data_IF_344582519099
#
_entry.id   IF_344582519099
#
_cell.length_a   1.000
_cell.length_b   1.000
_cell.length_c   1.000
_cell.angle_alpha   90.00
_cell.angle_beta   90.00
_cell.angle_gamma   90.00
#
_symmetry.space_group_name_H-M   'P 1'
#
loop_
_entity.id
_entity.type
_entity.pdbx_description
1 polymer ?
#
# COMPACT_ATOMS: atom_id res chain seq x y z
N UNK A 1 -1.55 8.14 -3.80
CA UNK A 1 -0.67 6.87 -4.88
C UNK A 1 -0.54 6.02 -3.81
N UNK A 2 -0.87 4.88 -4.19
CA UNK A 2 -0.85 3.80 -3.48
C UNK A 2 0.66 2.39 -3.87
N UNK A 3 1.31 2.42 -3.50
CA UNK A 3 2.58 1.10 -3.81
C UNK A 3 2.45 0.08 -3.48
N UNK A 4 2.30 -0.86 -4.03
CA UNK A 4 1.82 -2.73 -3.40
C UNK A 4 0.37 -2.78 -3.16
N UNK A 5 -0.52 -1.98 -4.01
CA UNK A 5 -2.03 -1.84 -3.99
C UNK A 5 -2.42 -3.24 -4.22
N UNK A 6 -1.81 -4.18 -4.64
CA UNK A 6 -2.48 -5.47 -4.69
C UNK A 6 -2.49 -6.58 -3.60
N UNK A 7 -1.32 -6.15 -1.92
CA UNK A 7 -0.97 -7.02 -1.42
C UNK A 7 -2.14 -6.82 -0.25
N UNK A 8 -1.56 -7.28 0.79
CA UNK A 8 -2.72 -7.39 2.27
C UNK A 8 -2.70 -6.13 2.71
N UNK A 9 -1.84 -5.35 2.72
CA UNK A 9 -2.15 -3.89 3.40
C UNK A 9 -2.75 -2.82 2.44
N UNK A 10 -1.97 -3.40 1.04
CA UNK A 10 -2.47 -2.13 -0.31
C UNK A 10 -3.74 -2.64 -0.79
N UNK A 11 -4.15 -3.70 -0.54
CA UNK A 11 -6.06 -4.00 -0.98
C UNK A 11 -6.99 -3.12 -0.26
N UNK A 12 -7.05 -2.71 1.33
CA UNK A 12 -7.45 -2.13 2.64
C UNK A 12 -7.07 -0.35 1.94
N UNK A 13 -6.05 -0.26 1.66
CA UNK A 13 -5.68 0.78 1.51
C UNK A 13 -6.00 1.79 0.64
N UNK A 14 -6.24 1.31 -0.48
CA UNK A 14 -7.60 1.48 -1.56
C UNK A 14 -8.54 1.91 -1.46
N UNK A 15 -9.34 0.99 -0.81
CA UNK A 15 -10.61 0.54 -0.29
C UNK A 15 -11.12 2.09 0.89
N UNK A 16 -10.30 1.90 1.66
CA UNK A 16 -10.18 3.48 2.75
C UNK A 16 -10.10 4.23 2.57
N UNK A 17 -8.86 4.64 1.41
CA UNK A 17 -8.64 5.77 0.47
C UNK A 17 -10.21 6.39 0.12
N UNK A 18 -10.52 5.18 -1.20
CA UNK A 18 -11.92 5.83 -1.74
C UNK A 18 -12.88 5.98 -0.57
N UNK A 19 -13.34 5.25 0.71
CA UNK A 19 -14.38 5.65 1.62
C UNK A 19 -14.36 7.39 2.46
N UNK A 20 -12.48 8.00 1.79
CA UNK A 20 -12.15 9.04 2.17
C UNK A 20 -12.62 10.01 0.84
N UNK A 21 -13.32 9.83 0.14
CA UNK A 21 -13.06 10.15 -1.32
C UNK A 21 -12.27 10.99 -1.92
N UNK A 22 -10.42 10.32 -2.06
CA UNK A 22 -9.92 10.64 -2.66
C UNK A 22 -9.75 10.04 -3.99
N UNK A 23 -8.86 10.58 -4.75
CA UNK A 23 -8.59 10.43 -6.27
C UNK A 23 -7.12 9.11 -6.10
N UNK A 24 -7.68 7.58 -6.75
CA UNK A 24 -6.41 6.57 -6.03
C UNK A 24 -5.94 6.46 -7.16
N UNK A 25 -4.61 6.03 -7.00
CA UNK A 25 -3.62 5.64 -7.64
C UNK A 25 -3.29 4.67 -7.39
N UNK A 26 -3.15 3.28 -7.46
CA UNK A 26 -2.49 2.00 -7.70
C UNK A 26 -1.66 1.58 -8.03
N UNK A 27 -0.68 0.88 -7.70
CA UNK A 27 1.11 0.25 -8.36
C UNK A 27 0.61 -0.78 -7.40
N UNK A 28 0.93 -1.57 -8.95
CA UNK A 28 0.76 -3.13 -8.84
C UNK A 28 1.27 -3.97 -10.22
N UNK A 29 1.44 -5.29 -10.19
CA UNK A 29 2.00 -6.13 -11.19
C UNK A 29 0.99 -6.22 -12.27
N UNK A 30 1.10 -6.51 -13.76
CA UNK A 30 -0.23 -7.00 -14.63
C UNK A 30 -1.61 -7.88 -14.04
N UNK A 31 -0.52 -8.58 -13.72
CA UNK A 31 -1.91 -9.57 -13.36
C UNK A 31 -3.02 -9.19 -12.09
N UNK A 32 -2.55 -7.92 -11.95
CA UNK A 32 -3.45 -7.79 -10.62
C UNK A 32 -4.15 -6.70 -10.91
N UNK A 33 -4.00 -5.56 -11.99
CA UNK A 33 -4.68 -4.50 -12.41
C UNK A 33 -6.16 -4.64 -12.15
N UNK A 34 -6.50 -5.77 -12.86
CA UNK A 34 -8.12 -5.49 -12.69
C UNK A 34 -8.66 -5.97 -11.36
N UNK A 35 -7.72 -6.63 -10.80
CA UNK A 35 -8.61 -6.82 -9.34
C UNK A 35 -8.38 -4.94 -8.66
N UNK A 36 -7.16 -4.83 -8.73
CA UNK A 36 -6.95 -3.30 -8.10
C UNK A 36 -7.71 -2.01 -8.82
N UNK A 37 -8.41 -2.17 -9.81
CA UNK A 37 -9.51 -0.84 -10.31
C UNK A 37 -10.91 -2.13 -9.94
N UNK A 38 -11.04 -2.99 -9.55
CA UNK A 38 -12.47 -3.27 -8.80
C UNK A 38 -12.55 -2.84 -7.73
N UNK A 39 -11.65 -3.05 -6.52
CA UNK A 39 -11.53 -2.30 -5.69
C UNK A 39 -11.61 -0.85 -5.22
N UNK A 40 -11.64 -0.30 -6.17
CA UNK A 40 -11.87 1.03 -6.08
C UNK A 40 -11.06 2.20 -6.62
N UNK A 41 -9.77 1.66 -7.51
CA UNK A 41 -8.53 2.13 -7.72
C UNK A 41 -8.70 3.16 -8.81
N UNK A 42 -9.08 4.63 -9.03
CA UNK A 42 -9.25 5.27 -10.23
C UNK A 42 -8.16 5.28 -11.72
N UNK A 43 -7.15 4.87 -10.73
CA UNK A 43 -5.84 4.72 -11.85
C UNK A 43 -5.16 3.88 -11.50
N UNK A 44 -5.01 2.57 -12.48
CA UNK A 44 -3.68 1.81 -11.80
C UNK A 44 -2.36 1.75 -12.95
N UNK A 45 -1.43 1.59 -12.38
CA UNK A 45 0.00 1.55 -13.41
C UNK A 45 0.60 0.34 -12.78
N UNK A 46 1.07 -0.25 -13.94
CA UNK A 46 1.96 -1.50 -13.82
C UNK A 46 3.27 -1.08 -13.92
N UNK A 47 3.98 -1.54 -12.50
CA UNK A 47 5.27 -1.57 -12.53
C UNK A 47 6.09 -2.17 -13.07
N UNK A 48 5.94 -3.27 -14.09
CA UNK A 48 6.23 -3.77 -14.77
C UNK A 48 6.74 -2.82 -16.50
N UNK A 49 6.01 -2.72 -16.61
CA UNK A 49 6.09 -1.91 -17.92
C UNK A 49 6.45 -0.52 -17.74
N UNK A 50 5.79 0.18 -16.69
CA UNK A 50 6.11 1.93 -16.59
C UNK A 50 7.02 2.01 -15.27
N UNK A 51 7.93 2.82 -15.60
CA UNK A 51 8.07 3.54 -14.55
C UNK A 51 7.64 4.93 -13.57
N UNK A 52 6.42 4.97 -12.69
CA UNK A 52 5.70 5.95 -12.71
C UNK A 52 6.33 7.17 -11.77
N UNK A 53 7.63 7.31 -11.28
CA UNK A 53 8.38 7.89 -10.89
C UNK A 53 9.03 9.10 -11.88
N UNK A 54 8.63 8.51 -13.47
CA UNK A 54 9.58 9.39 -14.45
C UNK A 54 7.85 10.03 -15.17
N UNK A 55 7.16 8.88 -14.59
CA UNK A 55 5.57 10.10 -15.43
C UNK A 55 5.33 11.25 -15.71
N UNK A 56 5.96 12.40 -14.96
CA UNK A 56 5.74 13.32 -14.28
C UNK A 56 4.44 13.66 -13.53
N UNK A 57 3.98 12.81 -13.49
CA UNK A 57 2.46 12.54 -12.17
C UNK A 57 2.87 13.08 -10.77
N UNK A 58 2.13 13.69 -10.07
CA UNK A 58 2.52 14.03 -8.72
C UNK A 58 1.37 13.76 -7.69
N UNK A 59 1.34 13.50 -6.71
CA UNK A 59 0.65 13.02 -5.79
C UNK A 59 0.91 13.39 -4.09
N UNK A 60 -0.06 13.83 -3.61
CA UNK A 60 -0.22 14.42 -2.43
C UNK A 60 0.53 13.87 -1.57
N UNK A 61 0.11 12.47 -1.37
CA UNK A 61 0.48 11.47 -0.57
C UNK A 61 0.52 10.25 -1.11
N UNK A 62 1.83 9.48 -0.83
CA UNK A 62 2.21 8.54 -1.23
C UNK A 62 2.52 7.33 0.16
N UNK A 63 1.12 6.05 -0.08
CA UNK A 63 1.43 4.99 0.85
C UNK A 63 2.59 4.28 0.43
N UNK A 64 3.46 3.48 0.73
CA UNK A 64 4.74 2.70 0.15
C UNK A 64 4.85 1.28 1.01
N UNK A 65 4.02 0.37 0.54
CA UNK A 65 3.18 -0.46 1.19
C UNK A 65 4.31 -1.93 0.44
N UNK A 66 5.52 -1.52 -0.52
CA UNK A 66 5.96 -2.74 -1.55
C UNK A 66 7.70 -2.44 -1.02
N UNK A 67 7.72 -0.58 -0.89
CA UNK A 67 9.63 -0.26 -0.64
C UNK A 67 10.63 -1.07 -1.54
N UNK A 68 9.90 -1.23 -2.46
CA UNK A 68 11.18 -1.99 -3.45
C UNK A 68 12.14 -0.80 -4.33
N UNK A 69 11.58 0.10 -4.58
CA UNK A 69 12.24 1.43 -5.07
C UNK A 69 13.60 2.74 -4.00
N UNK A 70 13.99 3.09 -4.24
CA UNK A 70 14.52 3.71 -3.68
C UNK A 70 14.16 5.10 -3.01
N UNK A 71 14.08 5.63 -1.34
CA UNK A 71 13.01 6.64 -1.15
C UNK A 71 13.27 7.96 -2.00
N UNK A 72 14.71 8.07 -2.28
CA UNK A 72 14.71 9.44 -3.46
C UNK A 72 14.01 9.50 -4.42
N UNK A 73 13.74 8.10 -4.63
CA UNK A 73 12.93 8.03 -6.78
C UNK A 73 11.42 9.04 -6.00
N UNK A 74 11.01 9.36 -4.90
CA UNK A 74 9.11 9.06 -4.79
C UNK A 74 9.65 10.78 -4.67
N UNK A 75 10.85 11.12 -4.43
CA UNK A 75 10.64 12.58 -4.22
C UNK A 75 9.83 13.24 -5.69
N UNK A 76 10.25 12.53 -6.86
CA UNK A 76 9.97 13.11 -8.34
C UNK A 76 8.48 13.27 -8.20
N UNK A 77 7.95 12.00 -7.76
CA UNK A 77 6.39 11.60 -7.97
C UNK A 77 5.41 12.44 -6.54
N UNK A 78 5.82 13.15 -5.86
CA UNK A 78 5.47 14.19 -4.98
C UNK A 78 5.08 15.41 -5.58
N UNK A 79 4.08 15.88 -4.57
CA UNK A 79 3.82 17.04 -5.13
C UNK A 79 4.47 18.21 -4.07
N UNK A 80 4.48 19.72 -4.19
CA UNK A 80 5.42 20.53 -3.25
C UNK A 80 5.12 20.30 -1.75
N UNK A 81 4.14 19.78 -1.83
CA UNK A 81 4.00 19.83 -0.28
C UNK A 81 3.49 18.24 0.19
N UNK A 82 3.88 17.30 -1.17
CA UNK A 82 3.73 15.73 -0.46
C UNK A 82 4.32 15.15 0.22
N UNK A 83 3.94 13.97 0.94
CA UNK A 83 3.41 13.00 2.21
C UNK A 83 4.13 12.16 1.27
N UNK A 84 5.15 11.49 1.72
CA UNK A 84 5.62 10.25 1.48
C UNK A 84 5.46 9.19 2.46
N UNK A 85 5.00 7.88 2.63
CA UNK A 85 4.34 7.28 4.34
C UNK A 85 5.44 5.56 3.87
N UNK A 86 6.69 4.97 4.53
CA UNK A 86 6.93 4.10 4.30
C UNK A 86 5.42 3.33 5.81
N UNK A 87 4.79 2.12 4.83
CA UNK A 87 3.85 1.12 5.28
C UNK A 87 4.66 -0.18 5.71
N UNK A 88 5.66 -0.62 4.97
CA UNK A 88 6.46 -1.65 5.58
C UNK A 88 8.17 -1.61 4.52
N UNK A 89 8.84 -2.82 4.63
CA UNK A 89 9.88 -2.43 3.76
C UNK A 89 10.90 -3.17 4.74
N UNK A 90 12.51 -3.06 4.42
CA UNK A 90 13.41 -3.58 5.13
C UNK A 90 14.02 -2.55 5.92
N UNK A 91 14.48 -3.06 6.96
CA UNK A 91 15.38 -2.12 8.12
C UNK A 91 15.72 -0.71 6.88
N UNK A 92 16.60 -0.89 5.98
CA UNK A 92 17.61 -0.09 5.00
C UNK A 92 16.69 0.80 4.43
N UNK A 93 15.32 0.47 3.82
CA UNK A 93 14.66 1.64 3.47
C UNK A 93 13.76 2.83 5.16
N UNK A 94 13.80 2.21 6.47
CA UNK A 94 13.77 2.94 7.55
C UNK A 94 14.43 3.75 7.98
N UNK A 95 15.64 3.43 7.66
CA UNK A 95 16.70 4.56 7.76
C UNK A 95 16.98 5.22 6.64
N UNK A 96 17.12 5.19 5.36
CA UNK A 96 16.78 5.75 3.91
C UNK A 96 15.88 7.44 4.18
N UNK A 97 14.72 6.89 5.04
CA UNK A 97 13.48 8.20 5.28
C UNK A 97 14.25 8.61 6.60
N UNK A 98 14.49 8.08 7.63
CA UNK A 98 15.39 8.85 8.48
C UNK A 98 16.51 9.42 8.35
N UNK A 99 17.53 9.70 7.69
CA UNK A 99 18.06 10.01 6.98
C UNK A 99 17.86 11.20 6.01
N UNK A 100 16.82 11.11 5.15
CA UNK A 100 16.80 11.69 3.91
C UNK A 100 15.34 12.92 4.45
N UNK A 101 14.74 12.59 5.08
CA UNK A 101 13.94 13.56 6.14
C UNK A 101 14.06 14.43 6.37
N UNK A 102 15.20 15.64 6.82
CA UNK A 102 15.44 16.37 6.83
C UNK A 102 15.46 17.08 5.45
N UNK A 103 16.22 16.58 4.39
CA UNK A 103 16.77 17.11 2.85
C UNK A 103 15.27 17.31 2.65
N UNK A 104 13.84 16.72 2.47
CA UNK A 104 12.56 16.35 2.05
C UNK A 104 12.33 17.48 2.56
N UNK A 105 12.46 17.83 3.54
CA UNK A 105 11.75 18.77 4.83
C UNK A 105 11.87 20.25 4.09
N UNK A 106 13.39 20.09 3.84
CA UNK A 106 13.85 22.06 2.74
C UNK A 106 12.95 21.96 1.73
N UNK A 107 12.71 21.20 1.11
CA UNK A 107 11.68 21.25 -0.13
C UNK A 107 10.07 21.57 0.22
N UNK A 108 9.73 21.61 1.43
CA UNK A 108 8.45 21.42 1.77
C UNK A 108 8.13 20.18 1.46
N UNK A 109 8.14 19.00 1.12
CA UNK A 109 7.76 17.52 1.27
C UNK A 109 8.12 16.99 2.88
N UNK A 110 7.25 15.71 2.61
CA UNK A 110 7.27 14.81 3.55
C UNK A 110 7.93 13.83 3.44
N UNK A 111 9.23 13.14 4.63
CA UNK A 111 8.49 11.82 4.79
C UNK A 111 8.12 11.48 6.37
N UNK A 112 7.82 10.18 5.88
CA UNK A 112 7.78 9.71 7.58
C UNK A 112 7.45 8.17 7.59
N UNK A 113 7.43 7.34 8.30
CA UNK A 113 7.11 6.01 8.08
C UNK A 113 6.05 5.68 9.35
N UNK A 114 4.72 4.84 9.03
CA UNK A 114 3.90 4.29 9.78
C UNK A 114 4.22 3.73 10.88
N UNK A 115 4.21 3.87 12.21
CA UNK A 115 4.66 2.90 13.44
C UNK A 115 2.67 2.32 13.61
N UNK A 116 2.30 1.30 13.64
CA UNK A 116 1.20 0.91 13.90
C UNK A 116 1.34 1.03 15.16
N UNK A 117 -0.19 1.85 16.10
CA UNK A 117 -0.60 1.81 17.21
C UNK A 117 -1.54 1.14 17.35
N UNK A 118 -2.15 0.11 18.22
CA UNK A 118 -3.05 -0.71 18.13
C UNK A 118 -4.45 0.63 19.07
N UNK A 119 -5.34 0.93 18.68
CA UNK A 119 -6.01 1.52 19.42
C UNK A 119 -7.98 0.93 19.33
N UNK A 120 -8.80 1.39 20.09
CA UNK A 120 -9.99 0.57 20.46
C UNK A 120 -10.38 1.38 18.88
N UNK A 121 -10.64 2.85 18.82
CA UNK A 121 -11.28 3.97 18.06
C UNK A 121 -11.16 3.46 16.59
N UNK A 122 -10.10 3.00 16.38
CA UNK A 122 -9.71 2.79 14.97
C UNK A 122 -10.09 1.54 14.61
N UNK A 123 -10.43 0.45 15.51
CA UNK A 123 -10.82 -0.74 15.63
C UNK A 123 -12.28 -0.66 15.21
N UNK A 124 -13.15 0.18 15.64
CA UNK A 124 -14.19 0.89 15.76
C UNK A 124 -14.81 1.26 14.53
N UNK A 125 -13.91 1.99 14.19
CA UNK A 125 -13.52 2.86 12.69
C UNK A 125 -14.04 1.79 11.46
N UNK A 126 -12.91 0.73 11.77
CA UNK A 126 -12.36 -0.34 10.29
C UNK A 126 -13.97 -0.87 10.32
N UNK A 127 -14.51 -1.74 12.03
CA UNK A 127 -15.72 -2.25 11.39
C UNK A 127 -16.73 -1.57 11.11
N UNK A 128 -17.02 -0.24 11.36
CA UNK A 128 -18.04 0.46 10.29
C UNK A 128 -17.60 0.44 9.19
N UNK A 129 -16.74 0.67 8.39
CA UNK A 129 -16.36 0.52 7.10
C UNK A 129 -16.56 -0.92 6.23
N UNK A 130 -16.09 -1.53 7.25
CA UNK A 130 -16.49 -3.29 6.85
C UNK A 130 -18.08 -3.31 6.62
N UNK A 131 -18.99 -3.02 7.91
CA UNK A 131 -20.40 -3.37 8.30
C UNK A 131 -21.16 -2.38 7.16
N UNK A 132 -20.70 -1.31 6.49
CA UNK A 132 -21.33 -0.42 5.43
C UNK A 132 -20.71 -0.93 4.00
N UNK A 133 -20.11 -2.05 3.93
CA UNK A 133 -19.97 -2.56 2.43
C UNK A 133 -18.48 -1.71 1.91
N UNK A 134 -17.99 -0.50 2.88
CA UNK A 134 -17.30 0.55 1.64
C UNK A 134 -16.04 -0.06 1.81
N UNK A 135 -15.64 -1.26 3.00
CA UNK A 135 -14.11 -2.08 2.45
C UNK A 135 -14.30 -3.55 2.85
N UNK A 136 -14.22 -4.34 1.90
CA UNK A 136 -14.45 -5.40 1.57
C UNK A 136 -13.01 -6.62 1.45
N UNK A 137 -12.72 -7.13 2.51
CA UNK A 137 -11.08 -7.74 2.38
C UNK A 137 -11.65 -8.66 1.06
N UNK A 138 -9.93 -8.14 0.47
CA UNK A 138 -10.08 -9.31 -0.71
C UNK A 138 -9.08 -10.63 -0.43
N UNK A 139 -9.77 -11.83 -0.83
CA UNK A 139 -9.49 -13.44 -0.43
C UNK A 139 -8.59 -14.01 -1.53
N UNK A 140 -7.51 -13.94 -1.28
CA UNK A 140 -6.46 -14.77 -2.36
C UNK A 140 -6.89 -16.37 -2.05
N UNK A 141 -6.51 -16.93 -0.91
CA UNK A 141 -6.60 -18.17 -1.11
C UNK A 141 -7.28 -18.61 0.16
N UNK A 142 -7.91 -19.97 0.62
CA UNK A 142 -7.95 -20.58 1.68
C UNK A 142 -7.53 -21.88 2.18
N UNK A 143 -6.82 -22.13 3.32
CA UNK A 143 -6.60 -23.59 3.61
C UNK A 143 -7.07 -23.54 4.94
N UNK A 144 -7.28 -24.96 4.87
CA UNK A 144 -7.33 -25.64 6.17
C UNK A 144 -6.24 -25.51 7.28
N UNK A 145 -6.26 -25.49 8.49
CA UNK A 145 -5.31 -25.50 9.52
C UNK A 145 -3.95 -26.35 9.37
N UNK A 146 -4.76 -27.79 8.93
CA UNK A 146 -3.89 -28.76 8.50
C UNK A 146 -2.98 -28.24 7.43
N UNK A 147 -2.88 -27.48 6.65
CA UNK A 147 -2.31 -26.81 5.54
C UNK A 147 -1.48 -25.18 5.81
N UNK A 148 -1.30 -24.94 7.22
CA UNK A 148 -0.56 -23.61 7.54
C UNK A 148 0.74 -23.66 7.18
N UNK A 149 1.56 -24.89 7.24
CA UNK A 149 2.76 -24.93 6.75
C UNK A 149 2.66 -24.22 4.93
N UNK A 150 2.09 -24.64 4.46
CA UNK A 150 1.65 -24.62 2.77
C UNK A 150 1.09 -23.02 2.69
N UNK A 151 0.53 -22.36 4.04
CA UNK A 151 0.24 -20.82 3.55
C UNK A 151 1.12 -20.11 4.24
N UNK A 152 2.00 -20.39 4.73
CA UNK A 152 3.41 -19.63 4.98
C UNK A 152 4.02 -19.74 3.76
N UNK A 153 4.42 -21.08 3.24
CA UNK A 153 5.26 -20.88 2.22
C UNK A 153 4.87 -19.78 0.93
N UNK A 154 3.45 -20.07 0.84
CA UNK A 154 3.27 -18.82 -0.15
C UNK A 154 3.17 -18.21 -0.09
N UNK A 155 3.05 -16.98 1.35
CA UNK A 155 2.96 -16.08 1.58
C UNK A 155 4.64 -15.64 1.85
N UNK A 156 5.80 -16.52 1.76
CA UNK A 156 7.29 -15.91 1.78
C UNK A 156 7.48 -15.83 0.09
N UNK A 157 6.66 -16.49 -0.52
CA UNK A 157 6.71 -15.85 -2.36
C UNK A 157 6.39 -14.58 -2.52
N UNK A 158 5.80 -13.62 -1.55
CA UNK A 158 5.67 -12.19 -1.74
C UNK A 158 4.53 -12.04 -2.50
N UNK A 159 3.40 -13.25 -3.26
CA UNK A 159 3.08 -12.89 -4.10
C UNK A 159 1.27 -12.74 -4.18
N UNK A 160 1.20 -13.12 -2.87
CA UNK A 160 -0.70 -13.21 -2.09
C UNK A 160 -1.02 -11.66 -2.83
N UNK A 161 -2.36 -11.70 -3.41
CA UNK A 161 -3.47 -10.92 -3.56
C UNK A 161 -4.55 -10.83 -2.53
N UNK A 162 -4.16 -9.44 -1.99
CA UNK A 162 -4.98 -9.25 -0.43
C UNK A 162 -4.54 -10.43 0.71
N UNK A 163 -5.79 -11.11 1.07
CA UNK A 163 -5.31 -12.09 2.45
C UNK A 163 -5.24 -13.39 2.05
N UNK A 164 -4.56 -14.08 2.86
CA UNK A 164 -4.63 -15.66 2.66
C UNK A 164 -5.23 -16.00 4.13
N UNK A 165 -6.21 -16.94 4.22
CA UNK A 165 -7.31 -17.43 5.25
C UNK A 165 -6.83 -18.57 5.52
N UNK A 166 -6.69 -19.09 6.56
CA UNK A 166 -6.70 -20.46 7.54
C UNK A 166 -8.21 -20.56 8.42
N UNK A 167 -9.03 -21.94 7.83
CA UNK A 167 -9.93 -22.24 7.76
C UNK A 167 -10.09 -23.09 8.98
N UNK A 168 -10.48 -23.34 9.98
CA UNK A 168 -10.66 -24.00 11.90
C UNK A 168 -11.91 -24.82 11.41
#
# INVERSE_FOLDING_TARGET
MINGASGGVGTFAVQIAKAFEAEVTGVCSTRNLDMVRSIGADHVIDYTREDFTKSGQRYDLILDAAAYRPVSDYRRALSPEGIYVLIGGSVARLFQVLLLGPWFSMTGKKLGFMMARMNKKDLVFLKELLEAGKVVPVIDRRYPLSEVADALRYLEEGHARGKVIITV
#
